data_IF_820287622600
#
_entry.id   IF_820287622600
#
_cell.length_a   1.000
_cell.length_b   1.000
_cell.length_c   1.000
_cell.angle_alpha   90.00
_cell.angle_beta   90.00
_cell.angle_gamma   90.00
#
_symmetry.space_group_name_H-M   'P 1'
#
loop_
_entity.id
_entity.type
_entity.pdbx_description
1 polymer ?
#
# COMPACT_ATOMS: atom_id res chain seq x y z
N UNK A 1 13.41 11.56 -37.97
CA UNK A 1 12.62 10.94 -36.89
C UNK A 1 12.34 11.75 -35.65
N UNK A 2 10.73 11.78 -35.52
CA UNK A 2 10.26 13.27 -35.10
C UNK A 2 10.59 12.62 -33.32
N UNK A 3 11.11 13.92 -32.49
CA UNK A 3 10.80 14.04 -31.42
C UNK A 3 9.54 14.32 -30.51
N UNK A 4 8.56 13.16 -29.85
CA UNK A 4 7.49 13.69 -29.23
C UNK A 4 8.01 14.24 -27.81
N UNK A 5 8.18 15.00 -27.39
CA UNK A 5 8.37 15.79 -25.97
C UNK A 5 6.71 15.71 -25.36
N UNK A 6 6.41 14.79 -24.69
CA UNK A 6 4.74 14.90 -24.10
C UNK A 6 4.85 15.44 -22.61
N UNK A 7 4.26 16.57 -22.32
CA UNK A 7 4.40 17.17 -20.90
C UNK A 7 4.01 16.36 -19.99
N UNK A 8 4.87 16.10 -18.69
CA UNK A 8 4.21 15.72 -17.34
C UNK A 8 3.41 16.51 -16.79
N UNK A 9 2.12 16.66 -16.63
CA UNK A 9 1.07 17.05 -15.50
C UNK A 9 1.04 16.90 -14.41
N UNK A 10 2.11 17.79 -13.16
CA UNK A 10 1.84 17.84 -12.51
C UNK A 10 0.34 18.60 -11.73
N UNK A 11 -0.32 17.70 -11.05
CA UNK A 11 -1.24 18.08 -10.25
C UNK A 11 -0.59 18.72 -8.76
N UNK A 12 -1.12 20.07 -8.54
CA UNK A 12 -0.77 20.30 -7.32
C UNK A 12 -2.06 20.39 -6.26
N UNK A 13 -2.51 19.61 -5.30
CA UNK A 13 -3.36 19.53 -4.55
C UNK A 13 -2.82 20.40 -3.46
N UNK A 14 -4.19 21.49 -3.60
CA UNK A 14 -4.39 22.72 -2.36
C UNK A 14 -5.15 22.04 -1.39
N UNK A 15 -4.67 21.87 -0.26
CA UNK A 15 -5.65 21.71 0.72
C UNK A 15 -5.97 23.38 1.21
N UNK A 16 -7.35 23.19 1.50
CA UNK A 16 -8.45 23.74 1.74
C UNK A 16 -7.85 24.28 3.17
N UNK A 17 -7.20 25.14 3.80
CA UNK A 17 -7.06 25.91 5.36
C UNK A 17 -8.76 26.17 5.86
N UNK A 18 -8.85 25.26 6.92
CA UNK A 18 -10.41 25.64 7.62
C UNK A 18 -10.16 26.74 8.07
N UNK A 19 -10.49 28.10 7.51
CA UNK A 19 -10.87 29.27 8.34
C UNK A 19 -11.06 29.50 9.71
N UNK A 20 -10.67 29.76 11.24
CA UNK A 20 -11.05 30.29 11.94
C UNK A 20 -12.60 31.15 11.99
N UNK A 21 -13.77 30.45 12.37
CA UNK A 21 -14.96 31.08 12.44
C UNK A 21 -14.95 32.27 13.92
N UNK A 22 -14.11 33.41 13.54
CA UNK A 22 -14.15 34.69 14.29
C UNK A 22 -15.79 35.11 14.60
N UNK A 23 -16.17 34.45 16.07
CA UNK A 23 -17.45 35.13 16.63
C UNK A 23 -17.19 36.66 16.82
N UNK A 24 -18.10 37.26 16.97
CA UNK A 24 -18.22 38.67 16.81
C UNK A 24 -18.16 38.92 18.50
N UNK A 25 -17.36 39.89 19.31
CA UNK A 25 -17.65 40.22 20.50
C UNK A 25 -18.78 40.95 20.76
N UNK A 26 -19.56 40.56 21.72
CA UNK A 26 -20.44 41.20 22.08
C UNK A 26 -20.06 42.49 22.84
N UNK A 27 -20.21 43.71 23.00
CA UNK A 27 -20.36 44.91 23.77
C UNK A 27 -21.35 44.30 24.78
N UNK A 28 -20.30 44.92 26.16
CA UNK A 28 -21.61 44.67 27.35
C UNK A 28 -22.49 45.62 27.35
N UNK A 29 -23.99 45.15 27.60
CA UNK A 29 -24.78 46.12 27.63
C UNK A 29 -24.94 45.56 29.14
N UNK A 30 -24.92 47.34 30.15
CA UNK A 30 -24.87 47.52 31.57
C UNK A 30 -26.02 46.53 31.89
N UNK A 31 -26.60 45.91 32.70
CA UNK A 31 -27.83 45.37 33.06
C UNK A 31 -27.74 44.60 34.45
N UNK A 32 -27.99 44.62 35.58
CA UNK A 32 -27.96 44.05 37.03
C UNK A 32 -28.23 42.46 36.71
N UNK A 33 -27.65 41.51 35.99
CA UNK A 33 -27.69 40.51 36.57
C UNK A 33 -27.37 38.86 37.50
N UNK A 34 -28.58 39.01 38.02
CA UNK A 34 -29.26 37.50 38.65
C UNK A 34 -28.33 36.24 38.31
N UNK A 35 -27.32 35.95 39.43
CA UNK A 35 -26.45 34.62 39.20
C UNK A 35 -27.43 33.25 38.76
N UNK A 36 -28.22 33.06 37.99
CA UNK A 36 -28.44 31.96 37.55
C UNK A 36 -27.37 30.79 37.75
N UNK A 37 -27.53 29.80 38.69
CA UNK A 37 -27.00 28.40 38.77
C UNK A 37 -26.95 27.69 37.70
N UNK A 38 -26.31 28.38 36.47
CA UNK A 38 -25.90 27.05 35.56
C UNK A 38 -25.75 25.21 36.32
N UNK A 39 -26.58 24.64 36.33
CA UNK A 39 -26.31 23.76 36.62
C UNK A 39 -25.30 22.85 35.59
N UNK A 40 -24.04 22.07 36.00
CA UNK A 40 -22.98 21.53 34.94
C UNK A 40 -23.97 19.86 34.81
N UNK A 41 -24.30 20.17 33.03
CA UNK A 41 -24.58 19.35 32.63
C UNK A 41 -23.01 18.26 32.47
N UNK A 42 -23.73 17.47 32.84
CA UNK A 42 -21.81 15.81 32.34
C UNK A 42 -21.98 15.92 31.19
N UNK A 43 -21.00 16.31 30.62
CA UNK A 43 -20.70 15.80 29.41
C UNK A 43 -20.32 14.56 29.23
N UNK A 44 -20.99 13.89 28.85
CA UNK A 44 -20.65 12.71 28.61
C UNK A 44 -19.51 12.94 27.24
N UNK A 45 -18.78 12.93 27.11
CA UNK A 45 -17.52 12.56 25.79
C UNK A 45 -18.01 11.68 24.78
N UNK A 46 -18.17 12.57 23.70
CA UNK A 46 -18.57 11.79 22.50
C UNK A 46 -17.25 10.56 22.19
N UNK A 47 -17.78 9.61 21.94
CA UNK A 47 -16.46 8.52 21.34
C UNK A 47 -15.93 8.84 19.96
N UNK A 48 -14.98 9.59 19.81
CA UNK A 48 -14.12 10.01 18.64
C UNK A 48 -14.20 8.53 17.63
N UNK A 49 -14.79 9.11 15.98
CA UNK A 49 -14.55 8.36 15.77
C UNK A 49 -13.54 7.96 15.52
N UNK A 50 -12.82 6.36 15.36
CA UNK A 50 -11.43 6.18 14.93
C UNK A 50 -11.27 6.57 13.54
N UNK A 51 -10.07 7.06 13.30
CA UNK A 51 -10.11 7.76 12.02
C UNK A 51 -9.26 6.25 11.10
N UNK A 52 -9.34 6.31 10.08
CA UNK A 52 -9.22 5.27 8.85
C UNK A 52 -7.70 5.06 8.64
N UNK A 53 -7.25 3.62 8.77
CA UNK A 53 -6.09 3.63 8.62
C UNK A 53 -5.35 3.79 7.09
N UNK A 54 -4.36 5.12 7.62
CA UNK A 54 -3.92 5.98 6.14
C UNK A 54 -2.95 4.92 5.82
N UNK A 55 -2.83 4.57 3.93
CA UNK A 55 -1.66 4.66 3.31
C UNK A 55 -0.17 5.00 3.61
N UNK A 56 0.21 4.45 3.89
CA UNK A 56 1.95 5.34 4.13
C UNK A 56 3.01 5.12 2.92
N UNK A 57 2.77 4.25 2.26
CA UNK A 57 3.99 3.65 1.38
C UNK A 57 3.08 3.54 -0.36
N UNK A 58 4.08 4.15 -1.21
CA UNK A 58 3.47 4.48 -2.58
C UNK A 58 3.70 2.96 -3.69
N UNK A 59 3.48 1.91 -2.75
CA UNK A 59 3.60 0.71 -3.54
C UNK A 59 2.23 0.29 -4.10
N UNK A 60 2.47 -0.69 -5.27
CA UNK A 60 1.74 -0.60 -6.23
C UNK A 60 1.29 -2.27 -5.82
N UNK A 61 0.18 -2.61 -5.45
CA UNK A 61 -0.28 -3.91 -5.43
C UNK A 61 -1.13 -4.25 -6.59
N UNK A 62 -0.50 -5.49 -6.91
CA UNK A 62 -1.50 -6.34 -8.01
C UNK A 62 -1.44 -7.92 -7.61
N UNK A 63 -2.19 -8.29 -8.52
CA UNK A 63 -2.49 -10.04 -8.41
C UNK A 63 -2.10 -10.50 -9.98
N UNK A 64 -1.24 -11.59 -10.13
CA UNK A 64 -1.14 -12.45 -10.99
C UNK A 64 -1.03 -14.57 -10.81
N UNK A 65 -1.81 -14.82 -12.07
CA UNK A 65 -1.96 -16.31 -11.91
C UNK A 65 -0.85 -16.86 -12.59
N UNK A 66 -0.08 -17.46 -11.61
CA UNK A 66 1.30 -18.14 -12.14
C UNK A 66 0.91 -18.92 -13.09
N UNK A 67 1.52 -19.28 -14.37
CA UNK A 67 1.00 -20.47 -15.24
C UNK A 67 2.02 -21.38 -15.07
N UNK A 68 1.69 -22.51 -16.15
CA UNK A 68 2.51 -23.93 -15.71
C UNK A 68 4.20 -23.85 -16.31
N UNK A 69 4.74 -22.59 -16.52
CA UNK A 69 6.32 -22.38 -16.65
C UNK A 69 6.51 -21.77 -15.48
N UNK A 70 5.90 -20.81 -14.81
CA UNK A 70 6.66 -20.13 -14.15
C UNK A 70 5.96 -18.25 -14.24
N UNK A 71 5.21 -18.10 -16.06
CA UNK A 71 4.98 -16.44 -16.04
C UNK A 71 4.18 -15.95 -14.72
N UNK A 72 4.85 -14.64 -14.36
CA UNK A 72 3.84 -13.64 -14.27
C UNK A 72 4.03 -12.15 -14.52
N UNK A 73 2.55 -11.86 -15.07
CA UNK A 73 2.39 -10.36 -15.93
C UNK A 73 1.64 -9.73 -14.90
N UNK A 74 1.80 -8.57 -14.65
CA UNK A 74 1.22 -7.60 -14.19
C UNK A 74 1.66 -6.10 -14.27
N UNK A 75 0.78 -5.76 -15.45
CA UNK A 75 1.55 -4.40 -16.27
C UNK A 75 1.24 -3.40 -15.35
N UNK A 76 0.21 -3.34 -14.41
CA UNK A 76 0.74 -1.95 -13.31
C UNK A 76 1.74 -2.00 -12.26
N UNK A 77 2.23 -3.16 -11.82
CA UNK A 77 3.19 -3.32 -11.29
C UNK A 77 4.68 -2.97 -11.63
N UNK A 78 5.03 -3.39 -12.66
CA UNK A 78 5.81 -3.38 -13.72
C UNK A 78 6.02 -2.18 -14.61
N UNK A 79 4.90 -1.00 -14.96
CA UNK A 79 4.92 0.14 -15.21
C UNK A 79 5.32 1.66 -13.69
N UNK A 80 4.66 0.89 -12.63
CA UNK A 80 4.69 1.37 -11.57
C UNK A 80 6.53 1.23 -11.33
N UNK A 81 6.82 0.81 -11.67
CA UNK A 81 8.67 0.09 -11.27
C UNK A 81 9.38 0.99 -12.24
N UNK A 82 9.10 1.48 -13.58
CA UNK A 82 9.29 1.67 -14.61
C UNK A 82 10.46 0.70 -15.71
N UNK A 83 9.95 -0.36 -15.30
CA UNK A 83 10.89 -1.51 -16.09
C UNK A 83 10.40 -1.74 -17.89
N UNK A 84 11.64 -1.67 -18.31
CA UNK A 84 10.92 -1.69 -19.33
C UNK A 84 11.58 -3.24 -20.28
N UNK A 85 11.41 -3.78 -21.36
CA UNK A 85 11.86 -4.82 -21.91
C UNK A 85 13.33 -5.40 -21.61
N UNK A 86 13.92 -6.26 -21.56
CA UNK A 86 15.07 -6.66 -21.12
C UNK A 86 15.69 -6.23 -20.16
N UNK A 87 14.99 -5.10 -18.85
CA UNK A 87 15.32 -5.36 -17.50
C UNK A 87 15.82 -5.99 -17.13
N UNK A 88 17.04 -6.59 -16.52
CA UNK A 88 17.71 -7.42 -16.21
C UNK A 88 17.49 -7.56 -14.29
N UNK A 89 16.95 -8.78 -13.49
CA UNK A 89 16.73 -8.65 -12.68
C UNK A 89 17.36 -9.67 -11.83
N UNK A 90 18.23 -9.45 -10.47
CA UNK A 90 18.53 -10.42 -9.85
C UNK A 90 17.34 -10.86 -8.82
N UNK A 91 16.79 -12.31 -8.58
CA UNK A 91 15.98 -12.89 -7.40
C UNK A 91 16.50 -13.21 -6.22
N UNK A 92 16.16 -12.80 -5.12
CA UNK A 92 16.69 -13.46 -3.91
C UNK A 92 15.19 -13.88 -3.23
N UNK A 93 15.15 -15.28 -2.83
CA UNK A 93 14.20 -15.78 -2.06
C UNK A 93 14.63 -15.75 -0.33
N UNK A 94 13.30 -15.10 0.01
CA UNK A 94 13.13 -15.26 1.22
C UNK A 94 12.27 -16.95 2.17
N UNK A 95 12.22 -16.82 3.28
CA UNK A 95 11.30 -18.04 3.73
C UNK A 95 9.93 -18.03 2.67
N UNK A 96 9.33 -16.80 2.92
CA UNK A 96 7.69 -16.58 2.64
C UNK A 96 8.11 -16.04 1.42
N UNK A 97 8.89 -15.50 0.86
CA UNK A 97 8.65 -14.26 -0.55
C UNK A 97 9.68 -14.36 -1.17
N UNK A 98 9.35 -13.81 -2.62
CA UNK A 98 11.06 -13.28 -3.57
C UNK A 98 10.41 -12.23 -3.60
N UNK A 99 12.06 -11.77 -3.99
CA UNK A 99 12.62 -10.01 -4.01
C UNK A 99 12.75 -10.18 -5.22
N UNK A 100 12.29 -9.14 -6.41
CA UNK A 100 13.24 -9.01 -7.76
C UNK A 100 13.65 -7.83 -7.84
N UNK A 101 15.21 -7.50 -7.98
CA UNK A 101 15.50 -6.06 -8.25
C UNK A 101 16.35 -5.74 -9.21
N UNK A 102 16.51 -4.60 -9.61
CA UNK A 102 17.35 -3.99 -11.17
C UNK A 102 18.63 -5.32 -10.92
N UNK A 103 19.55 -5.57 -11.66
CA UNK A 103 21.23 -5.68 -11.96
C UNK A 103 21.83 -6.21 -13.22
N UNK A 104 22.50 -5.78 -13.56
CA UNK A 104 23.18 -5.74 -14.81
C UNK A 104 23.26 -7.45 -15.12
N UNK A 105 23.58 -8.16 -14.24
CA UNK A 105 23.91 -9.44 -14.43
C UNK A 105 22.49 -10.60 -13.85
N UNK A 106 21.67 -9.87 -13.99
CA UNK A 106 20.40 -10.96 -13.42
C UNK A 106 19.43 -11.55 -14.15
N UNK A 107 19.85 -12.91 -13.54
CA UNK A 107 19.48 -14.55 -14.37
C UNK A 107 17.94 -14.14 -14.62
N UNK A 108 17.08 -13.23 -14.17
CA UNK A 108 15.63 -13.22 -15.02
C UNK A 108 15.76 -11.81 -15.73
N UNK A 109 14.75 -11.96 -16.82
CA UNK A 109 15.02 -10.79 -17.56
C UNK A 109 13.25 -10.69 -18.05
N UNK A 110 12.97 -9.20 -17.45
CA UNK A 110 11.43 -8.43 -18.51
C UNK A 110 11.45 -8.60 -19.45
N UNK A 111 10.36 -9.90 -20.42
CA UNK A 111 9.95 -9.58 -21.74
C UNK A 111 9.01 -8.14 -22.45
N UNK A 112 9.22 -8.79 -23.07
CA UNK A 112 8.69 -7.42 -24.26
C UNK A 112 6.78 -7.08 -23.37
N UNK A 113 6.39 -8.33 -22.60
CA UNK A 113 5.28 -8.22 -22.58
C UNK A 113 4.87 -8.02 -20.89
N UNK A 114 6.13 -7.27 -20.42
CA UNK A 114 5.79 -7.14 -18.76
C UNK A 114 5.59 -7.87 -18.66
N UNK A 115 6.10 -9.00 -18.35
CA UNK A 115 6.26 -10.52 -17.80
C UNK A 115 7.38 -11.06 -17.59
N UNK A 116 8.07 -11.52 -16.35
CA UNK A 116 8.88 -13.01 -15.89
C UNK A 116 8.54 -14.00 -16.33
N UNK A 117 10.16 -14.63 -16.10
CA UNK A 117 9.61 -16.07 -15.65
C UNK A 117 10.70 -16.20 -14.69
N UNK A 118 9.46 -17.17 -13.86
CA UNK A 118 10.25 -17.99 -12.36
C UNK A 118 10.91 -18.82 -12.96
N UNK A 119 12.28 -19.06 -12.23
CA UNK A 119 13.01 -20.34 -12.16
C UNK A 119 12.65 -21.40 -11.53
N UNK A 120 12.60 -22.43 -12.17
CA UNK A 120 12.00 -23.87 -11.60
C UNK A 120 12.00 -24.06 -9.87
N UNK A 121 13.43 -23.75 -9.57
CA UNK A 121 14.20 -23.38 -8.31
C UNK A 121 13.34 -22.78 -7.47
N UNK A 122 13.06 -21.57 -8.13
CA UNK A 122 12.13 -20.46 -7.30
C UNK A 122 11.16 -20.94 -7.01
N UNK A 123 10.40 -21.71 -7.76
CA UNK A 123 8.94 -21.95 -7.74
C UNK A 123 8.82 -23.05 -6.65
N UNK A 124 9.68 -23.93 -6.66
CA UNK A 124 9.78 -25.22 -5.88
C UNK A 124 10.35 -24.97 -4.68
N UNK A 125 11.39 -23.90 -3.85
CA UNK A 125 11.51 -23.31 -2.56
C UNK A 125 10.14 -22.81 -1.95
N UNK A 126 9.32 -22.06 -2.63
CA UNK A 126 7.93 -21.46 -2.16
C UNK A 126 6.80 -22.58 -2.47
N UNK A 127 7.27 -23.58 -2.67
CA UNK A 127 5.49 -24.44 -3.48
C UNK A 127 4.67 -24.09 -4.19
N UNK A 128 5.17 -23.19 -5.15
CA UNK A 128 4.66 -22.23 -5.95
C UNK A 128 3.96 -23.38 -7.39
N UNK A 129 2.86 -23.56 -7.26
CA UNK A 129 2.45 -24.41 -8.10
C UNK A 129 1.36 -23.59 -9.24
N UNK A 130 1.55 -24.24 -10.40
CA UNK A 130 0.47 -23.89 -11.77
C UNK A 130 -0.87 -23.51 -11.60
N UNK A 131 -1.14 -21.71 -11.85
CA UNK A 131 -3.09 -21.79 -11.04
C UNK A 131 -2.65 -20.75 -9.75
N UNK A 132 -1.74 -20.69 -8.57
CA UNK A 132 -1.55 -20.30 -7.74
C UNK A 132 -1.72 -18.90 -8.18
N UNK A 133 -2.24 -18.02 -7.48
CA UNK A 133 -2.86 -16.57 -7.60
C UNK A 133 -1.66 -15.76 -6.50
N UNK A 134 -0.70 -15.11 -6.86
CA UNK A 134 0.44 -14.08 -6.26
C UNK A 134 -0.10 -13.34 -5.91
N UNK A 135 0.11 -12.83 -5.23
CA UNK A 135 0.27 -11.12 -4.63
C UNK A 135 1.52 -10.99 -5.20
N UNK A 136 1.63 -9.24 -6.12
CA UNK A 136 2.51 -8.65 -5.92
C UNK A 136 2.34 -7.63 -5.38
N UNK A 137 3.50 -7.01 -4.75
CA UNK A 137 4.09 -5.44 -4.21
C UNK A 137 5.42 -4.65 -4.92
N UNK A 138 4.96 -3.95 -6.03
CA UNK A 138 6.03 -3.04 -6.55
C UNK A 138 6.14 -1.70 -5.69
N UNK A 139 7.91 -1.35 -5.37
CA UNK A 139 7.78 -0.57 -4.43
C UNK A 139 9.12 0.05 -5.25
N UNK A 140 7.77 1.71 -5.82
CA UNK A 140 8.68 2.66 -6.60
C UNK A 140 9.93 2.97 -5.89
N UNK A 141 9.77 3.38 -4.58
CA UNK A 141 10.92 4.08 -3.96
C UNK A 141 12.11 3.18 -3.93
N UNK A 142 11.84 1.70 -3.57
CA UNK A 142 12.99 0.49 -3.63
C UNK A 142 13.27 0.05 -4.95
N UNK A 143 12.95 0.30 -5.92
CA UNK A 143 12.80 -0.45 -7.35
C UNK A 143 12.62 -1.89 -7.06
N UNK A 144 12.21 -2.41 -6.51
CA UNK A 144 11.95 -3.67 -6.12
C UNK A 144 10.50 -3.86 -6.21
N UNK A 145 10.12 -5.28 -6.44
CA UNK A 145 8.92 -6.28 -6.93
C UNK A 145 9.26 -7.26 -5.73
N UNK A 146 8.22 -7.54 -4.82
CA UNK A 146 7.97 -8.61 -4.03
C UNK A 146 6.92 -9.28 -4.41
N UNK A 147 7.04 -10.58 -4.28
CA UNK A 147 5.94 -11.92 -4.97
C UNK A 147 5.70 -12.50 -3.51
N UNK A 148 4.30 -12.76 -2.74
CA UNK A 148 4.40 -13.14 -1.82
C UNK A 148 3.19 -14.08 -2.48
N UNK A 149 4.02 -15.57 -2.58
CA UNK A 149 2.92 -16.92 -2.96
C UNK A 149 1.85 -17.04 -1.58
N UNK A 150 0.71 -17.46 -1.86
CA UNK A 150 -0.81 -18.13 -1.34
C UNK A 150 -0.16 -18.29 0.52
N UNK A 151 0.48 -19.63 0.60
CA UNK A 151 0.53 -20.05 1.93
C UNK A 151 1.85 -18.85 2.70
N UNK A 152 2.00 -17.73 2.13
CA UNK A 152 2.83 -16.60 3.04
C UNK A 152 1.67 -15.77 3.41
N UNK A 153 0.48 -15.23 2.28
CA UNK A 153 -0.99 -14.51 2.69
C UNK A 153 -1.12 -14.90 3.73
N UNK A 154 -1.52 -16.10 3.85
CA UNK A 154 -2.55 -17.35 5.05
C UNK A 154 -1.31 -17.37 5.95
N UNK A 155 -0.10 -17.23 6.09
CA UNK A 155 0.43 -17.35 7.23
C UNK A 155 0.41 -16.04 8.05
N UNK A 156 0.32 -14.81 7.14
CA UNK A 156 0.45 -13.52 7.71
C UNK A 156 -1.23 -13.04 7.88
N UNK A 157 -2.32 -13.48 7.24
CA UNK A 157 -3.60 -13.27 7.82
C UNK A 157 -4.27 -14.26 9.53
N UNK A 158 -3.55 -14.86 8.94
CA UNK A 158 -3.88 -16.13 10.39
C UNK A 158 -2.87 -15.23 11.37
N UNK A 159 -1.69 -14.70 11.66
CA UNK A 159 -0.68 -13.80 12.61
C UNK A 159 -1.78 -12.29 12.76
N UNK A 160 -2.51 -11.81 11.96
CA UNK A 160 -3.45 -10.67 11.91
C UNK A 160 -4.15 -10.91 12.48
N UNK A 161 -5.03 -11.85 12.56
CA UNK A 161 -6.46 -12.55 13.37
C UNK A 161 -5.93 -12.57 14.86
N UNK A 162 -4.82 -13.27 14.62
CA UNK A 162 -5.15 -13.97 15.75
C UNK A 162 -4.32 -12.73 16.91
N UNK A 163 -3.73 -11.49 16.34
CA UNK A 163 -3.43 -10.17 17.28
C UNK A 163 -4.37 -9.56 17.68
N UNK A 164 -5.48 -9.91 16.85
CA UNK A 164 -6.61 -8.76 17.10
C UNK A 164 -7.63 -9.60 18.11
N UNK A 165 -7.70 -10.66 18.05
CA UNK A 165 -8.33 -12.07 19.02
C UNK A 165 -7.68 -11.44 20.94
N UNK A 166 -6.66 -11.05 20.95
CA UNK A 166 -6.11 -11.06 22.27
C UNK A 166 -6.08 -9.98 22.85
N UNK A 167 -6.80 -8.68 21.89
CA UNK A 167 -7.33 -7.18 22.60
C UNK A 167 -8.88 -7.47 23.02
N UNK A 168 -9.67 -8.43 22.67
CA UNK A 168 -10.97 -8.67 23.34
C UNK A 168 -11.49 -9.29 24.39
N UNK A 169 -10.41 -9.47 24.90
CA UNK A 169 -10.70 -9.99 26.02
C UNK A 169 -10.50 -9.69 28.04
N UNK A 170 -10.39 -8.26 27.31
CA UNK A 170 -10.50 -7.48 28.71
C UNK A 170 -12.15 -6.60 28.63
N UNK A 171 -13.07 -7.35 29.36
CA UNK A 171 -13.98 -6.67 29.19
C UNK A 171 -14.81 -7.82 30.26
#
# INVERSE_FOLDING_TARGET
MCSSDAPVAVVVVTSAAIAPLLLPARTPSDGPARPARAAAIPRRGLALPEPPITRTADTVYGMSVLDRGGRIADRAAFAALGWTPDTRLRVHIARTHLTLRPALDGPVAVKNHRFIWLPAATRHRLDLRPGDRVLLAAEPQRQTLVIYPPAALDALLTHRRSASKAGDRDE
#
